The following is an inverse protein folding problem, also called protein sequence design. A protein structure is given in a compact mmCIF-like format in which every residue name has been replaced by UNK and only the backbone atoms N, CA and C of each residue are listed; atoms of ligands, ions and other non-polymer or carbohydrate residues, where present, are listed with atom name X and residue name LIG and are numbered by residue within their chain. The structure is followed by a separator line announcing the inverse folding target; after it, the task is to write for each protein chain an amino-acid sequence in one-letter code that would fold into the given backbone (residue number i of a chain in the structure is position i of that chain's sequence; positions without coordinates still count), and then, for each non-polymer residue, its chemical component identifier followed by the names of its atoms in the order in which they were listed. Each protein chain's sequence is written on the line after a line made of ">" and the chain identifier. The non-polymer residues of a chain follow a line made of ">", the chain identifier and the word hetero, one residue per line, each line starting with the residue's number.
data_IF_610404445376
#
_entry.id   IF_610404445376
#
_cell.length_a   1.000
_cell.length_b   1.000
_cell.length_c   1.000
_cell.angle_alpha   90.00
_cell.angle_beta   90.00
_cell.angle_gamma   90.00
#
_symmetry.space_group_name_H-M   'P 1'
#
loop_
_entity.id
_entity.type
_entity.pdbx_description
1 polymer ?
#
# COMPACT_ATOMS: atom_id res chain seq x y z
N UNK A 1 21.30 -15.80 -46.54
CA UNK A 1 20.72 -15.90 -45.32
C UNK A 1 19.16 -15.58 -45.23
N UNK A 2 18.06 -16.51 -44.58
CA UNK A 2 16.92 -16.09 -45.03
C UNK A 2 16.48 -15.46 -44.38
N UNK A 3 15.11 -14.02 -45.11
CA UNK A 3 14.88 -12.87 -44.61
C UNK A 3 13.94 -13.80 -43.22
N UNK A 4 13.46 -14.55 -43.02
CA UNK A 4 12.43 -14.99 -41.91
C UNK A 4 13.30 -15.23 -41.21
N UNK A 5 14.84 -16.13 -41.02
CA UNK A 5 15.66 -15.95 -39.21
C UNK A 5 15.45 -14.41 -38.94
N UNK A 6 16.24 -13.18 -40.28
CA UNK A 6 16.44 -11.90 -40.07
C UNK A 6 15.66 -11.35 -39.21
N UNK A 7 14.02 -11.58 -39.80
CA UNK A 7 12.65 -10.86 -39.13
C UNK A 7 12.30 -11.58 -38.06
N UNK A 8 12.49 -13.06 -37.52
CA UNK A 8 12.20 -13.54 -36.08
C UNK A 8 13.92 -12.85 -35.34
N UNK A 9 14.72 -12.94 -35.46
CA UNK A 9 15.95 -12.13 -34.47
C UNK A 9 15.54 -11.06 -34.46
N UNK A 10 15.44 -9.94 -35.52
CA UNK A 10 14.37 -8.89 -35.11
C UNK A 10 13.15 -9.08 -33.99
N UNK A 11 12.28 -9.30 -34.24
CA UNK A 11 11.38 -9.58 -33.52
C UNK A 11 11.71 -9.85 -32.03
N UNK A 12 11.93 -10.82 -31.70
CA UNK A 12 13.22 -11.12 -30.74
C UNK A 12 13.67 -10.55 -30.03
N UNK A 13 14.83 -9.03 -30.60
CA UNK A 13 15.49 -8.20 -30.17
C UNK A 13 14.81 -6.93 -29.48
N UNK A 14 13.96 -6.46 -30.87
CA UNK A 14 12.86 -5.96 -30.01
C UNK A 14 11.31 -5.87 -29.60
N UNK A 15 10.94 -6.99 -28.61
CA UNK A 15 10.04 -7.50 -28.02
C UNK A 15 10.22 -6.53 -26.45
N UNK A 16 8.81 -6.05 -26.49
CA UNK A 16 8.74 -5.29 -24.99
C UNK A 16 8.45 -6.26 -23.98
N UNK A 17 9.85 -6.09 -23.02
CA UNK A 17 9.74 -6.99 -21.55
C UNK A 17 9.12 -5.98 -20.51
N UNK A 18 8.18 -6.75 -19.60
CA UNK A 18 7.78 -6.27 -18.79
C UNK A 18 8.01 -6.38 -17.10
N UNK A 19 8.75 -5.34 -16.84
CA UNK A 19 9.25 -5.42 -15.60
C UNK A 19 8.03 -4.91 -14.54
N UNK A 20 7.76 -5.52 -13.10
CA UNK A 20 6.89 -5.53 -12.53
C UNK A 20 7.73 -5.17 -11.26
N UNK A 21 7.02 -4.75 -9.76
CA UNK A 21 7.38 -4.66 -9.19
C UNK A 21 7.23 -5.95 -7.75
N UNK A 22 7.50 -5.69 -6.59
CA UNK A 22 7.36 -6.99 -5.28
C UNK A 22 5.89 -7.75 -5.37
N UNK A 23 4.98 -6.56 -5.89
CA UNK A 23 3.44 -6.13 -5.65
C UNK A 23 3.03 -6.29 -7.03
N UNK A 24 3.82 -7.51 -8.26
CA UNK A 24 3.24 -7.98 -9.06
C UNK A 24 2.40 -7.36 -10.04
N UNK A 25 2.43 -5.84 -10.06
CA UNK A 25 1.93 -4.70 -10.73
C UNK A 25 2.94 -4.45 -12.30
N UNK A 26 2.31 -4.23 -13.13
CA UNK A 26 3.31 -4.13 -14.34
C UNK A 26 4.17 -2.91 -13.80
N UNK A 27 5.46 -2.38 -13.80
CA UNK A 27 6.52 -1.00 -13.47
C UNK A 27 6.73 -0.80 -14.83
N UNK A 28 7.70 -1.30 -15.51
CA UNK A 28 7.82 -1.09 -17.19
C UNK A 28 7.65 -2.33 -18.07
N UNK A 29 7.93 -1.75 -19.42
CA UNK A 29 8.11 -2.46 -20.66
C UNK A 29 8.51 -1.86 -21.12
N UNK A 30 9.60 -2.76 -22.24
CA UNK A 30 11.03 -2.30 -22.72
C UNK A 30 11.66 -3.43 -23.61
N UNK A 31 11.57 -2.90 -24.84
CA UNK A 31 11.94 -3.30 -25.50
C UNK A 31 13.72 -3.32 -25.82
N UNK A 32 14.86 -3.62 -26.86
CA UNK A 32 16.22 -3.27 -26.46
C UNK A 32 16.83 -1.87 -27.04
N UNK A 33 15.22 -0.85 -27.63
CA UNK A 33 15.63 0.46 -27.60
C UNK A 33 14.96 0.74 -27.01
N UNK A 34 13.43 0.86 -26.53
CA UNK A 34 12.71 1.72 -25.82
C UNK A 34 11.70 1.09 -24.72
N UNK A 35 11.86 1.62 -23.27
CA UNK A 35 11.47 1.44 -22.34
C UNK A 35 10.30 2.22 -22.03
N UNK A 36 9.16 1.57 -21.07
CA UNK A 36 7.92 2.50 -20.72
C UNK A 36 7.22 2.15 -19.24
N UNK A 37 7.84 3.25 -18.33
CA UNK A 37 7.03 2.82 -16.96
C UNK A 37 5.91 2.21 -17.14
N UNK A 38 5.20 1.70 -15.96
CA UNK A 38 3.55 1.77 -15.52
C UNK A 38 2.86 2.71 -15.45
N UNK A 39 3.45 3.66 -14.75
CA UNK A 39 2.99 5.43 -14.72
C UNK A 39 3.24 5.82 -16.21
N UNK A 40 3.99 5.43 -17.02
CA UNK A 40 3.75 5.89 -18.10
C UNK A 40 5.13 6.54 -18.79
N UNK A 41 6.03 6.46 -17.99
CA UNK A 41 7.68 7.19 -17.93
C UNK A 41 8.25 6.49 -19.40
N UNK A 42 8.66 6.73 -20.41
CA UNK A 42 9.60 6.25 -21.42
C UNK A 42 11.34 6.11 -20.48
N UNK A 43 11.89 4.46 -21.01
CA UNK A 43 12.88 4.38 -20.46
C UNK A 43 14.05 3.46 -21.70
N UNK A 44 15.12 4.51 -22.21
CA UNK A 44 15.78 4.44 -23.71
C UNK A 44 17.11 4.44 -22.54
N UNK A 45 18.33 3.45 -23.06
CA UNK A 45 19.59 3.34 -23.00
C UNK A 45 20.49 2.03 -24.05
N UNK A 46 21.12 2.82 -24.44
CA UNK A 46 22.35 2.12 -25.61
C UNK A 46 23.23 1.28 -24.61
N UNK A 47 23.58 1.58 -23.10
CA UNK A 47 24.44 0.75 -22.85
C UNK A 47 23.81 0.54 -20.97
N UNK A 48 23.04 1.38 -20.43
CA UNK A 48 23.06 0.58 -19.18
C UNK A 48 21.91 0.03 -18.61
N UNK A 49 22.97 -1.45 -17.42
CA UNK A 49 22.01 -2.29 -16.75
C UNK A 49 21.80 -2.07 -15.34
N UNK A 50 22.21 -0.89 -14.74
CA UNK A 50 22.07 -1.38 -13.34
C UNK A 50 20.88 -0.57 -13.09
N UNK A 51 20.66 0.75 -13.90
CA UNK A 51 19.87 1.72 -13.20
C UNK A 51 18.34 1.24 -13.25
N UNK A 52 18.07 0.41 -14.72
CA UNK A 52 16.59 -0.21 -14.45
C UNK A 52 16.63 -1.35 -13.10
N UNK A 53 16.79 -2.11 -12.52
CA UNK A 53 17.21 -2.61 -11.23
C UNK A 53 17.02 -1.80 -10.04
N UNK A 54 17.17 -0.42 -10.01
CA UNK A 54 17.03 0.48 -8.93
C UNK A 54 15.85 1.23 -9.28
N UNK A 55 14.90 1.20 -10.43
CA UNK A 55 13.78 1.67 -11.16
C UNK A 55 12.77 0.82 -10.37
N UNK A 56 13.20 -0.05 -10.97
CA UNK A 56 12.37 -1.61 -10.23
C UNK A 56 12.14 -0.97 -8.66
N UNK A 57 13.23 -1.13 -8.43
CA UNK A 57 13.04 -1.23 -6.49
C UNK A 57 12.69 0.07 -6.02
N UNK A 58 12.78 1.09 -6.83
CA UNK A 58 11.74 2.03 -6.52
C UNK A 58 10.35 2.02 -6.51
N UNK A 59 9.96 1.43 -7.31
CA UNK A 59 8.40 1.05 -7.61
C UNK A 59 7.99 0.02 -6.45
N UNK A 60 9.20 -1.21 -6.05
CA UNK A 60 9.07 -2.16 -5.04
C UNK A 60 8.37 -1.64 -3.35
N UNK A 61 9.25 -0.28 -3.11
CA UNK A 61 9.26 0.46 -1.93
C UNK A 61 7.99 1.29 -2.08
N UNK A 62 7.25 1.77 -2.98
CA UNK A 62 6.39 2.85 -3.61
C UNK A 62 4.58 2.38 -3.03
N UNK A 63 5.01 0.78 -3.87
CA UNK A 63 3.57 0.08 -3.67
C UNK A 63 3.54 -0.56 -2.08
N UNK A 64 4.55 -1.00 -1.47
CA UNK A 64 4.62 -1.39 0.22
C UNK A 64 3.78 0.01 0.92
N UNK A 65 4.35 0.69 0.55
CA UNK A 65 4.08 2.30 1.31
C UNK A 65 2.80 2.59 1.27
N UNK A 66 2.16 2.71 0.01
CA UNK A 66 0.94 2.48 -0.46
C UNK A 66 -0.41 1.99 0.23
N UNK A 67 0.56 0.67 0.68
CA UNK A 67 -0.17 -0.76 1.27
C UNK A 67 -0.68 -0.29 2.63
N UNK A 68 0.74 0.09 3.20
CA UNK A 68 0.57 0.85 4.94
C UNK A 68 -0.47 2.05 4.74
N UNK A 69 0.10 2.98 4.07
CA UNK A 69 -1.01 4.27 3.63
C UNK A 69 -2.67 3.58 3.92
N UNK A 70 -2.83 2.54 3.02
CA UNK A 70 -3.81 2.25 3.35
C UNK A 70 -4.85 1.14 4.28
N UNK A 71 -3.69 0.52 4.60
CA UNK A 71 -3.95 0.31 6.09
C UNK A 71 -4.43 1.02 7.50
N UNK A 72 -3.11 2.07 7.42
CA UNK A 72 -3.48 3.34 8.50
C UNK A 72 -4.64 3.74 8.19
N UNK A 73 -4.90 3.96 6.91
CA UNK A 73 -6.28 4.77 6.61
C UNK A 73 -7.67 4.31 6.98
N UNK A 74 -8.03 2.67 7.19
CA UNK A 74 -8.91 1.99 7.62
C UNK A 74 -8.84 2.09 8.65
N UNK A 75 -7.61 2.09 9.82
CA UNK A 75 -7.91 1.77 11.59
C UNK A 75 -8.34 3.65 11.89
N UNK A 76 -7.64 4.58 10.60
CA UNK A 76 -8.06 5.86 11.13
C UNK A 76 -9.88 5.67 10.92
N UNK A 77 -10.01 4.89 9.95
CA UNK A 77 -11.55 5.33 9.84
C UNK A 77 -12.70 4.48 10.34
N UNK A 78 -11.70 3.39 10.62
CA UNK A 78 -12.63 2.62 12.15
C UNK A 78 -12.35 3.19 13.35
N UNK A 79 -11.88 4.06 14.03
CA UNK A 79 -11.88 4.73 15.61
C UNK A 79 -13.07 5.82 14.75
N UNK A 80 -13.16 6.50 13.76
CA UNK A 80 -14.44 7.60 13.85
C UNK A 80 -15.66 7.10 13.47
N UNK A 81 -15.89 5.47 14.04
CA UNK A 81 -17.20 5.31 14.15
C UNK A 81 -17.56 4.52 15.66
N UNK A 82 -16.37 4.51 16.52
CA UNK A 82 -16.77 4.32 17.89
C UNK A 82 -16.37 5.87 18.89
N UNK A 83 -17.74 5.89 18.89
CA UNK A 83 -17.95 7.03 20.07
C UNK A 83 -17.88 6.47 21.81
N UNK A 84 -17.94 7.27 23.19
CA UNK A 84 -17.62 7.04 23.55
C UNK A 84 -19.52 7.66 24.62
N UNK A 85 -20.42 6.45 25.11
CA UNK A 85 -21.57 6.65 25.57
C UNK A 85 -21.82 6.23 27.07
N UNK A 86 -22.18 7.31 27.93
CA UNK A 86 -21.66 7.23 29.29
C UNK A 86 -23.23 6.76 30.12
N UNK A 87 -23.56 6.53 31.00
CA UNK A 87 -24.51 6.60 32.01
C UNK A 87 -24.68 8.09 32.89
N UNK A 88 -25.59 8.18 33.33
CA UNK A 88 -26.13 9.30 33.88
C UNK A 88 -24.86 9.43 35.03
N UNK A 89 -24.71 8.91 35.61
CA UNK A 89 -23.71 8.95 36.98
C UNK A 89 -22.42 9.17 36.28
N UNK A 90 -21.97 8.94 35.27
CA UNK A 90 -20.53 8.43 34.69
C UNK A 90 -19.43 7.73 35.21
N UNK A 91 -20.06 6.88 35.94
CA UNK A 91 -19.34 5.68 36.05
C UNK A 91 -18.85 4.42 35.29
N UNK A 92 -19.82 4.19 34.40
CA UNK A 92 -19.48 3.56 33.55
C UNK A 92 -19.94 4.29 32.14
N UNK A 93 -18.93 3.83 31.24
CA UNK A 93 -19.09 4.27 29.84
C UNK A 93 -18.96 2.90 28.70
N UNK A 94 -19.37 2.90 27.45
CA UNK A 94 -19.32 1.94 26.27
C UNK A 94 -19.74 2.49 25.21
N UNK A 95 -19.00 1.51 24.31
CA UNK A 95 -18.57 1.99 23.04
C UNK A 95 -20.26 2.20 21.96
N UNK A 96 -20.86 3.05 21.18
CA UNK A 96 -21.86 3.09 20.33
C UNK A 96 -21.58 2.07 19.23
N UNK A 97 -20.34 1.66 18.75
CA UNK A 97 -20.73 0.85 17.88
C UNK A 97 -19.65 -0.74 17.97
N UNK A 98 -19.41 -1.21 18.87
CA UNK A 98 -19.48 -2.38 19.24
C UNK A 98 -19.37 -2.97 21.41
N UNK A 99 -19.06 -3.86 21.72
CA UNK A 99 -19.32 -4.25 23.03
C UNK A 99 -18.78 -4.11 24.03
N UNK A 100 -17.52 -3.35 23.48
CA UNK A 100 -16.50 -2.35 24.82
C UNK A 100 -17.62 -2.09 25.74
N UNK A 101 -16.82 -1.97 27.20
CA UNK A 101 -17.66 -1.16 28.23
C UNK A 101 -16.33 -1.32 29.17
N UNK A 102 -16.40 -0.14 30.12
CA UNK A 102 -15.89 -0.06 31.39
C UNK A 102 -16.44 0.30 32.42
N UNK A 103 -16.39 0.00 33.47
CA UNK A 103 -16.95 0.39 34.78
C UNK A 103 -15.54 1.35 36.17
N UNK A 104 -15.77 2.32 36.03
CA UNK A 104 -14.96 2.93 37.26
C UNK A 104 -15.49 4.06 37.95
N UNK A 105 -15.44 4.42 39.53
CA UNK A 105 -15.72 5.81 39.54
C UNK A 105 -14.80 6.69 39.39
N UNK A 106 -13.75 6.96 38.55
CA UNK A 106 -12.90 7.58 38.26
C UNK A 106 -13.36 7.80 37.09
N UNK A 107 -13.90 8.76 36.36
CA UNK A 107 -13.89 9.20 34.78
C UNK A 107 -12.59 9.29 34.20
N UNK A 108 -11.60 9.81 34.35
CA UNK A 108 -10.33 9.90 33.87
C UNK A 108 -9.64 8.52 33.45
N UNK A 109 -10.24 7.24 34.87
CA UNK A 109 -9.63 6.00 34.03
C UNK A 109 -10.17 5.27 33.09
N UNK A 110 -11.56 5.55 33.08
CA UNK A 110 -12.33 5.69 32.02
C UNK A 110 -11.71 5.85 30.23
N UNK A 111 -11.35 7.50 30.70
CA UNK A 111 -11.13 7.85 29.44
C UNK A 111 -9.81 7.31 28.71
N UNK A 112 -8.79 7.03 29.85
CA UNK A 112 -7.63 5.84 29.70
C UNK A 112 -8.00 4.57 28.83
N UNK A 113 -8.50 4.16 29.79
CA UNK A 113 -9.10 3.02 28.96
C UNK A 113 -9.91 2.68 27.65
N UNK A 114 -10.86 3.82 27.56
CA UNK A 114 -11.13 4.39 25.96
C UNK A 114 -10.04 4.80 25.08
N UNK A 115 -8.77 6.04 24.97
CA UNK A 115 -8.05 6.03 24.63
C UNK A 115 -7.02 4.35 23.97
N UNK A 116 -6.77 3.55 25.01
CA UNK A 116 -6.38 2.12 25.05
C UNK A 116 -7.18 1.50 23.82
N UNK A 117 -8.37 1.70 23.89
CA UNK A 117 -9.35 0.92 23.00
C UNK A 117 -9.90 1.62 21.46
N UNK A 118 -9.39 2.49 21.38
CA UNK A 118 -9.24 3.77 20.50
C UNK A 118 -8.01 3.25 19.36
N UNK A 119 -6.76 2.99 20.20
CA UNK A 119 -5.79 2.24 19.59
C UNK A 119 -6.12 0.83 19.16
N UNK A 120 -6.89 0.13 19.72
CA UNK A 120 -6.95 -1.40 19.36
C UNK A 120 -7.84 -1.17 18.68
N UNK A 121 -8.73 -0.32 17.99
CA UNK A 121 -9.59 -0.67 16.85
C UNK A 121 -8.75 -0.01 15.47
N UNK A 122 -7.95 0.97 16.06
CA UNK A 122 -6.76 1.62 14.77
C UNK A 122 -5.97 0.09 14.27
N UNK A 123 -5.80 -0.65 14.98
CA UNK A 123 -4.53 -1.69 14.99
C UNK A 123 -5.41 -3.08 14.23
N UNK A 124 -6.57 -3.20 14.41
CA UNK A 124 -7.13 -4.12 13.79
C UNK A 124 -8.68 -3.96 13.10
N UNK A 125 -8.01 -3.34 11.41
CA UNK A 125 -8.74 -2.87 10.89
C UNK A 125 -8.19 -2.79 9.12
#
# INVERSE_FOLDING_TARGET
>A
MNAMSIELEHQLRFAPKIVRCVEGHTVATHTTDHGLCSCGLEIWSRHGRLEVYELHKVHWEFERKKAADAVQQRGEHAVTLHEIRWNDTRDCARCSWCDWMVQSTNTAKILVAWNQHLERVKDNA
#
